data_IF_825360470170
#
_entry.id   IF_825360470170
#
_cell.length_a   1.000
_cell.length_b   1.000
_cell.length_c   1.000
_cell.angle_alpha   90.00
_cell.angle_beta   90.00
_cell.angle_gamma   90.00
#
_symmetry.space_group_name_H-M   'P 1'
#
loop_
_entity.id
_entity.type
_entity.pdbx_description
1 polymer ?
#
# COMPACT_ATOMS: atom_id res chain seq x y z
N UNK A 1 -5.47 -23.52 11.33
CA UNK A 1 -5.65 -21.95 12.27
C UNK A 1 -4.93 -21.56 12.31
N UNK A 2 -4.63 -20.49 11.66
CA UNK A 2 -3.31 -19.27 11.86
C UNK A 2 -3.69 -18.37 13.29
N UNK A 3 -2.90 -18.26 14.15
CA UNK A 3 -3.11 -17.34 15.66
C UNK A 3 -3.87 -18.47 16.49
N UNK A 4 -3.09 -19.39 16.82
CA UNK A 4 -4.00 -20.30 18.04
C UNK A 4 -3.33 -19.97 19.26
N UNK A 5 -4.26 -19.62 20.61
CA UNK A 5 -3.61 -18.84 21.93
C UNK A 5 -3.49 -20.64 22.62
N UNK A 6 -2.54 -21.05 23.86
CA UNK A 6 -2.74 -21.31 24.77
C UNK A 6 -3.27 -20.68 25.78
N UNK A 7 -3.70 -21.82 27.05
CA UNK A 7 -4.26 -21.18 28.22
C UNK A 7 -3.67 -19.71 28.77
N UNK A 8 -2.48 -19.54 28.44
CA UNK A 8 -2.06 -18.45 29.04
C UNK A 8 -1.97 -17.52 28.13
N UNK A 9 -2.50 -17.42 26.83
CA UNK A 9 -2.88 -16.40 26.27
C UNK A 9 -1.24 -16.04 25.08
N UNK A 10 -0.82 -17.24 24.43
CA UNK A 10 0.36 -17.07 24.10
C UNK A 10 0.33 -17.59 22.87
N UNK A 11 0.61 -16.94 21.79
CA UNK A 11 0.54 -17.52 20.00
C UNK A 11 1.40 -18.98 20.08
N UNK A 12 0.61 -20.25 19.78
CA UNK A 12 1.33 -20.92 19.83
C UNK A 12 1.70 -21.29 18.75
N UNK A 13 1.26 -21.16 17.23
CA UNK A 13 1.55 -21.53 16.36
C UNK A 13 2.14 -20.14 15.74
N UNK A 14 3.31 -19.45 16.12
CA UNK A 14 3.58 -18.16 15.73
C UNK A 14 4.33 -18.30 14.10
N UNK A 15 4.94 -19.66 13.77
CA UNK A 15 5.46 -19.81 12.72
C UNK A 15 4.54 -19.94 11.50
N UNK A 16 2.95 -19.77 11.90
CA UNK A 16 1.73 -20.07 11.18
C UNK A 16 1.59 -18.66 10.34
N UNK A 17 1.82 -17.54 10.66
CA UNK A 17 2.16 -15.75 11.04
C UNK A 17 2.22 -15.68 9.29
N UNK A 18 1.01 -14.52 8.85
CA UNK A 18 1.65 -13.88 7.73
C UNK A 18 2.94 -13.41 7.80
N UNK A 19 3.92 -14.10 7.71
CA UNK A 19 5.48 -13.96 7.47
C UNK A 19 5.53 -12.68 6.22
N UNK A 20 5.10 -12.44 5.09
CA UNK A 20 5.53 -11.83 4.18
C UNK A 20 3.96 -11.03 4.00
N UNK A 21 4.19 -9.73 3.28
CA UNK A 21 3.03 -8.99 2.99
C UNK A 21 2.62 -8.95 1.62
N UNK A 22 3.17 -9.48 0.80
CA UNK A 22 2.32 -10.43 -0.54
C UNK A 22 1.91 -11.04 -0.06
N UNK A 23 1.62 -11.99 1.27
CA UNK A 23 0.80 -13.59 1.56
C UNK A 23 -0.20 -12.87 2.33
N UNK A 24 0.03 -11.85 3.15
CA UNK A 24 -1.65 -11.07 3.49
C UNK A 24 -2.37 -10.66 2.55
N UNK A 25 -1.70 -10.32 1.48
CA UNK A 25 -3.12 -9.70 0.14
C UNK A 25 -3.36 -10.72 -0.54
N UNK A 26 -2.43 -11.75 -0.79
CA UNK A 26 -3.02 -12.24 -1.65
C UNK A 26 -3.76 -13.43 -1.35
N UNK A 27 -4.08 -13.83 0.68
CA UNK A 27 -4.92 -14.07 1.02
C UNK A 27 -6.05 -14.03 1.12
N UNK A 28 -6.67 -12.72 0.79
CA UNK A 28 -7.86 -11.76 0.64
C UNK A 28 -8.47 -11.51 2.07
N UNK A 29 -7.76 -12.35 2.87
CA UNK A 29 -8.32 -11.89 4.05
C UNK A 29 -8.25 -10.24 4.37
N UNK A 30 -7.18 -9.46 3.74
CA UNK A 30 -6.92 -7.85 4.11
C UNK A 30 -7.75 -7.41 2.92
N UNK A 31 -8.87 -7.80 2.36
CA UNK A 31 -9.82 -7.29 0.91
C UNK A 31 -9.49 -8.20 -0.44
N UNK A 32 -10.44 -7.57 -1.24
CA UNK A 32 -9.95 -8.29 -2.12
C UNK A 32 -8.62 -7.20 -3.19
N UNK A 33 -7.87 -7.81 -3.98
CA UNK A 33 -6.82 -6.96 -4.88
C UNK A 33 -7.49 -5.95 -5.74
N UNK A 34 -7.36 -4.90 -5.68
CA UNK A 34 -7.87 -3.95 -7.31
C UNK A 34 -6.60 -3.09 -7.99
N UNK A 35 -5.53 -3.69 -7.26
CA UNK A 35 -4.71 -3.02 -8.51
C UNK A 35 -4.93 -2.89 -9.73
N UNK A 36 -4.80 -3.66 -10.56
CA UNK A 36 -5.35 -3.60 -11.64
C UNK A 36 -6.34 -2.59 -12.33
N UNK A 37 -7.62 -2.10 -11.33
CA UNK A 37 -9.18 -1.52 -11.66
C UNK A 37 -8.50 0.09 -11.29
N UNK A 38 -6.89 0.49 -10.93
CA UNK A 38 -6.86 1.58 -10.57
C UNK A 38 -6.09 2.17 -11.63
N UNK A 39 -5.28 1.82 -12.71
CA UNK A 39 -4.77 2.18 -13.94
C UNK A 39 -3.77 0.68 -14.37
N UNK A 40 -2.70 1.48 -15.13
CA UNK A 40 -1.75 0.54 -16.22
C UNK A 40 -0.96 0.15 -15.42
N UNK A 41 -0.73 -1.61 -15.42
CA UNK A 41 -0.11 -1.92 -14.82
C UNK A 41 0.98 -2.78 -15.17
N UNK A 42 2.25 -2.79 -14.51
CA UNK A 42 3.36 -3.58 -14.88
C UNK A 42 3.96 -4.56 -14.32
N UNK A 43 4.47 -5.66 -14.80
CA UNK A 43 4.66 -7.22 -14.07
C UNK A 43 6.11 -6.82 -13.76
N UNK A 44 6.26 -7.76 -12.83
CA UNK A 44 7.52 -7.77 -12.32
C UNK A 44 7.99 -8.84 -11.87
N UNK A 45 8.88 -9.48 -11.67
CA UNK A 45 9.48 -10.51 -10.99
C UNK A 45 8.91 -10.70 -9.70
N UNK A 46 8.17 -12.26 -9.69
CA UNK A 46 7.63 -12.35 -8.03
C UNK A 46 8.60 -12.24 -7.08
N UNK A 47 8.10 -13.05 -6.24
CA UNK A 47 8.57 -13.27 -4.66
C UNK A 47 9.57 -14.26 -4.36
N UNK A 48 9.20 -14.91 -3.12
CA UNK A 48 9.85 -15.88 -2.56
C UNK A 48 9.79 -17.45 -3.02
N UNK A 49 10.77 -18.58 -3.54
CA UNK A 49 10.21 -19.54 -3.92
C UNK A 49 8.96 -20.51 -3.81
N UNK A 50 8.67 -20.76 -4.74
CA UNK A 50 6.89 -21.62 -4.24
C UNK A 50 5.78 -20.33 -4.16
N UNK A 51 6.36 -19.06 -4.26
CA UNK A 51 5.06 -18.44 -4.28
C UNK A 51 4.51 -17.30 -6.10
N UNK A 52 4.28 -16.20 -6.45
CA UNK A 52 3.78 -16.49 -8.06
C UNK A 52 4.94 -16.24 -8.19
N UNK A 53 5.25 -16.52 -9.79
CA UNK A 53 6.57 -16.17 -10.38
C UNK A 53 6.46 -14.42 -11.14
N UNK A 54 5.62 -14.23 -11.06
CA UNK A 54 5.39 -12.73 -11.60
C UNK A 54 4.17 -12.18 -10.66
N UNK A 55 3.97 -10.62 -10.85
CA UNK A 55 3.65 -10.16 -10.07
C UNK A 55 2.68 -8.82 -10.59
N UNK A 56 2.14 -8.48 -10.62
CA UNK A 56 1.68 -7.51 -11.32
C UNK A 56 1.24 -5.88 -10.40
N UNK A 57 2.15 -4.67 -10.57
CA UNK A 57 2.01 -3.68 -9.71
C UNK A 57 1.28 -2.26 -10.91
N UNK A 58 1.04 -1.30 -9.91
CA UNK A 58 1.24 -0.14 -10.56
C UNK A 58 2.53 0.41 -10.21
N UNK A 59 3.23 0.72 -11.50
CA UNK A 59 4.41 1.42 -11.25
C UNK A 59 4.68 2.82 -10.30
N UNK A 60 5.73 3.34 -9.73
CA UNK A 60 5.85 4.49 -8.95
C UNK A 60 5.26 5.74 -9.62
N UNK A 61 5.85 5.21 -11.49
CA UNK A 61 5.67 6.28 -12.57
C UNK A 61 4.26 7.01 -12.40
N UNK A 62 3.06 5.51 -12.95
CA UNK A 62 2.02 5.57 -13.36
C UNK A 62 1.11 5.97 -12.27
N UNK A 63 1.49 5.36 -10.72
CA UNK A 63 1.10 5.98 -9.42
C UNK A 63 1.01 7.44 -9.06
N UNK A 64 2.66 7.85 -9.70
CA UNK A 64 2.39 9.74 -9.71
C UNK A 64 1.17 10.43 -10.20
N UNK A 65 1.55 10.20 -11.92
CA UNK A 65 0.37 10.29 -12.80
C UNK A 65 -0.70 10.17 -12.78
N UNK A 66 -1.05 9.25 -12.16
CA UNK A 66 -2.71 8.74 -11.41
C UNK A 66 -3.01 9.84 -10.09
N UNK A 67 -1.86 10.25 -9.47
CA UNK A 67 -2.30 10.83 -8.13
C UNK A 67 -2.22 12.61 -8.89
N UNK A 68 -1.13 12.77 -9.93
CA UNK A 68 -1.63 14.22 -10.21
C UNK A 68 -2.96 14.62 -11.12
N UNK A 69 -3.62 13.65 -12.04
CA UNK A 69 -4.70 13.65 -12.73
C UNK A 69 -5.57 14.68 -12.33
N UNK A 70 -5.73 16.04 -12.74
CA UNK A 70 -6.92 16.75 -12.73
C UNK A 70 -8.23 16.38 -12.89
N UNK A 71 -9.28 16.24 -12.92
CA UNK A 71 -10.63 15.88 -13.15
C UNK A 71 -10.92 14.97 -11.97
N UNK A 72 -10.96 14.39 -11.23
CA UNK A 72 -11.52 13.74 -10.08
C UNK A 72 -11.78 12.25 -9.69
N UNK A 73 -11.34 11.66 -10.66
CA UNK A 73 -11.35 10.32 -10.91
C UNK A 73 -10.22 9.68 -10.46
N UNK A 74 -9.99 9.89 -9.20
CA UNK A 74 -8.91 8.55 -8.73
C UNK A 74 -9.54 7.49 -8.52
N UNK A 75 -9.43 5.97 -8.44
CA UNK A 75 -10.43 5.11 -8.23
C UNK A 75 -9.57 4.61 -6.81
N UNK A 76 -8.79 5.30 -6.34
CA UNK A 76 -8.49 5.39 -4.79
C UNK A 76 -9.75 5.63 -3.60
N UNK A 77 -9.84 5.16 -2.29
CA UNK A 77 -11.03 5.38 -1.37
C UNK A 77 -10.21 5.65 -0.21
N UNK A 78 -10.69 6.33 0.43
CA UNK A 78 -10.74 6.06 2.14
C UNK A 78 -10.44 4.54 2.76
N UNK A 79 -9.69 3.67 3.34
CA UNK A 79 -9.57 2.32 4.07
C UNK A 79 -9.02 1.42 2.87
N UNK A 80 -8.76 1.91 1.49
CA UNK A 80 -7.80 0.98 1.05
C UNK A 80 -6.36 0.73 1.39
N UNK A 81 -6.04 -0.44 1.56
CA UNK A 81 -4.40 -0.77 1.95
C UNK A 81 -3.74 -0.62 0.58
N UNK A 82 -2.72 0.40 1.15
CA UNK A 82 -1.83 0.07 -0.04
C UNK A 82 0.00 -0.87 0.59
N UNK A 83 0.02 -1.41 -0.52
CA UNK A 83 1.67 -2.49 -0.76
C UNK A 83 2.25 -1.74 -1.26
N UNK A 84 3.51 -1.43 -0.54
CA UNK A 84 4.57 -0.40 -1.16
C UNK A 84 5.69 -1.99 -1.76
N UNK A 85 5.70 -1.71 -2.75
CA UNK A 85 6.72 -2.80 -3.60
C UNK A 85 8.39 -2.46 -3.84
N UNK A 86 9.04 -3.15 -3.14
CA UNK A 86 10.12 -2.81 -3.12
C UNK A 86 10.95 -3.69 -4.23
N UNK A 87 12.01 -3.07 -5.00
CA UNK A 87 12.52 -3.13 -6.08
C UNK A 87 13.70 -4.73 -6.12
N UNK A 88 13.24 -5.45 -6.97
CA UNK A 88 13.38 -6.64 -7.13
C UNK A 88 15.17 -7.21 -6.44
N UNK A 89 15.98 -6.27 -7.45
CA UNK A 89 17.07 -6.74 -6.76
C UNK A 89 18.05 -5.78 -4.94
N UNK A 90 16.68 -5.32 -4.66
CA UNK A 90 16.73 -4.37 -3.04
C UNK A 90 16.38 -6.17 -2.15
N UNK A 91 15.87 -6.75 -2.64
CA UNK A 91 14.80 -7.82 -1.89
C UNK A 91 15.84 -8.59 -1.24
N UNK A 92 14.83 -8.64 -0.01
CA UNK A 92 16.00 -10.08 1.39
C UNK A 92 14.85 -11.23 1.24
N UNK A 93 15.73 -12.52 1.30
CA UNK A 93 14.82 -13.87 1.08
C UNK A 93 13.13 -13.56 0.23
N UNK A 94 13.68 -12.78 -0.90
CA UNK A 94 12.29 -12.60 -1.56
C UNK A 94 10.67 -11.71 -1.46
N UNK A 95 11.40 -11.10 -0.48
CA UNK A 95 10.49 -10.00 0.55
C UNK A 95 9.93 -9.22 -0.75
N UNK A 96 8.74 -8.98 -1.04
CA UNK A 96 8.26 -8.03 -2.50
C UNK A 96 7.51 -7.19 -1.53
N UNK A 97 6.68 -6.86 -0.87
CA UNK A 97 6.29 -5.77 0.20
C UNK A 97 7.18 -5.53 1.27
N UNK A 98 7.44 -4.33 0.83
CA UNK A 98 8.44 -2.73 1.79
C UNK A 98 7.58 -2.27 3.17
N UNK A 99 6.84 -1.84 2.79
CA UNK A 99 5.69 -0.95 3.66
C UNK A 99 4.37 -1.65 3.39
N UNK A 100 3.42 -0.92 4.56
CA UNK A 100 2.12 -1.16 4.25
C UNK A 100 1.67 0.30 5.12
N UNK A 101 0.55 0.99 4.55
CA UNK A 101 -0.23 1.93 4.66
C UNK A 101 -1.83 1.75 4.81
N UNK A 102 -2.54 2.82 5.25
CA UNK A 102 -3.98 3.07 4.70
C UNK A 102 -4.12 4.35 3.71
N UNK A 103 -5.13 4.48 3.27
CA UNK A 103 -5.12 5.69 1.87
C UNK A 103 -6.36 6.40 2.67
N UNK A 104 -6.22 7.77 3.23
CA UNK A 104 -6.97 8.96 3.45
C UNK A 104 -7.17 10.07 1.99
N UNK A 105 -8.66 10.08 1.66
CA UNK A 105 -9.00 11.00 1.04
C UNK A 105 -10.02 12.09 1.45
N UNK A 106 -9.35 13.08 1.44
CA UNK A 106 -10.00 14.30 1.89
C UNK A 106 -10.38 15.59 0.93
N UNK A 107 -11.70 16.35 0.70
CA UNK A 107 -11.65 17.46 0.06
C UNK A 107 -10.76 18.88 0.20
N UNK A 108 -10.19 19.06 -0.10
CA UNK A 108 -9.45 20.34 0.01
C UNK A 108 -10.19 21.60 -0.11
N UNK A 109 -10.44 22.23 1.33
CA UNK A 109 -11.63 23.15 1.40
C UNK A 109 -10.59 24.82 0.78
N UNK A 110 -9.29 24.56 0.69
CA UNK A 110 -7.99 25.72 -0.01
C UNK A 110 -9.04 26.32 -1.16
N UNK A 111 -10.11 26.75 -1.26
CA UNK A 111 -10.71 27.77 -2.07
C UNK A 111 -9.43 28.90 -2.26
N UNK A 112 -8.56 28.54 -3.13
CA UNK A 112 -7.96 28.97 -4.30
C UNK A 112 -8.52 29.87 -5.70
N UNK A 113 -8.83 31.08 -5.48
CA UNK A 113 -9.48 32.39 -5.98
C UNK A 113 -9.87 31.81 -7.79
N UNK A 114 -9.58 30.81 -7.92
CA UNK A 114 -9.33 30.67 -9.55
C UNK A 114 -9.97 29.56 -10.12
N UNK A 115 -10.75 29.16 -9.51
CA UNK A 115 -11.84 27.86 -10.50
C UNK A 115 -13.10 27.66 -9.00
N UNK A 116 -14.17 27.97 -9.35
CA UNK A 116 -15.18 27.80 -8.82
C UNK A 116 -15.77 26.59 -8.52
N UNK A 117 -15.40 25.11 -9.23
CA UNK A 117 -16.19 24.44 -10.30
C UNK A 117 -15.43 22.41 -9.83
N UNK A 118 -14.41 22.62 -9.23
CA UNK A 118 -13.82 21.71 -8.53
C UNK A 118 -13.20 21.38 -7.50
N UNK A 119 -14.21 20.26 -6.65
CA UNK A 119 -13.50 20.05 -5.51
C UNK A 119 -12.04 19.38 -5.68
N UNK A 120 -10.94 19.98 -5.06
CA UNK A 120 -9.72 19.19 -5.09
C UNK A 120 -9.47 18.66 -3.76
N UNK A 121 -10.20 16.80 -4.16
CA UNK A 121 -9.91 15.88 -3.57
C UNK A 121 -8.08 15.56 -3.30
N UNK A 122 -7.73 15.78 -1.99
CA UNK A 122 -6.11 15.23 -1.45
C UNK A 122 -6.25 13.68 -1.40
N UNK A 123 -5.07 13.00 -1.06
CA UNK A 123 -4.96 12.10 -1.04
C UNK A 123 -3.61 11.89 0.15
N UNK A 124 -3.78 10.95 0.88
CA UNK A 124 -3.08 10.86 2.29
C UNK A 124 -2.83 9.20 2.50
N UNK A 125 -1.53 9.31 3.22
CA UNK A 125 -1.00 7.81 3.91
C UNK A 125 -1.04 8.12 4.88
N UNK A 126 -2.21 6.71 5.85
CA UNK A 126 -2.21 6.94 7.65
C UNK A 126 -1.14 5.29 7.56
N UNK A 127 0.08 5.98 8.18
CA UNK A 127 1.08 4.40 8.34
C UNK A 127 1.60 4.86 9.53
N UNK A 128 2.48 3.52 10.09
CA UNK A 128 3.41 3.56 11.09
C UNK A 128 4.55 3.95 10.37
N UNK A 129 5.17 5.17 11.48
CA UNK A 129 6.58 5.86 10.89
C UNK A 129 7.54 5.57 11.81
N UNK A 130 8.87 5.34 12.05
CA UNK A 130 9.48 5.13 12.75
C UNK A 130 11.08 4.88 12.02
N UNK A 131 11.76 4.42 13.40
CA UNK A 131 13.13 4.24 13.06
C UNK A 131 13.96 3.15 14.22
N UNK A 132 14.33 2.15 13.64
CA UNK A 132 14.35 1.19 14.56
C UNK A 132 15.42 1.88 16.16
N UNK A 133 14.82 1.49 17.30
CA UNK A 133 15.26 1.69 18.56
C UNK A 133 14.81 3.04 18.88
N UNK A 134 14.19 4.02 18.26
CA UNK A 134 13.73 5.39 18.45
C UNK A 134 12.58 5.82 18.77
N UNK A 135 11.73 4.43 18.77
CA UNK A 135 10.07 4.62 18.85
C UNK A 135 9.65 5.02 17.30
N UNK A 136 8.28 4.48 17.28
CA UNK A 136 7.74 5.41 15.81
C UNK A 136 6.25 5.74 16.38
N UNK A 137 5.33 6.49 15.46
CA UNK A 137 4.24 7.04 15.73
C UNK A 137 3.04 6.85 14.19
N UNK A 138 1.95 6.68 14.35
CA UNK A 138 1.24 7.11 13.69
C UNK A 138 1.27 7.98 12.50
N UNK A 139 1.66 8.28 11.21
CA UNK A 139 1.87 9.64 10.63
C UNK A 139 0.42 9.74 9.28
N UNK A 140 0.16 10.49 9.45
CA UNK A 140 -0.37 11.07 7.55
C UNK A 140 0.23 12.01 7.03
N UNK A 141 0.81 11.49 6.15
CA UNK A 141 1.21 12.44 5.04
C UNK A 141 0.85 12.51 3.83
N UNK A 142 0.99 13.37 2.72
CA UNK A 142 0.76 13.43 1.46
C UNK A 142 0.79 12.11 0.82
N UNK A 143 0.19 11.51 -0.08
CA UNK A 143 0.63 10.09 -0.43
C UNK A 143 1.46 10.66 -1.58
N UNK A 144 1.14 11.32 -2.08
CA UNK A 144 1.83 11.82 -3.63
C UNK A 144 3.95 11.92 -3.31
N UNK A 145 4.25 13.03 -2.15
CA UNK A 145 5.14 13.48 -1.22
C UNK A 145 6.11 12.12 -1.00
N UNK A 146 5.34 11.17 -0.18
CA UNK A 146 5.81 10.22 0.14
C UNK A 146 5.85 8.96 -0.54
N UNK A 147 5.55 8.86 -1.78
CA UNK A 147 6.07 8.04 -3.12
C UNK A 147 7.07 8.59 -3.95
N UNK A 148 7.01 9.86 -3.56
CA UNK A 148 8.16 10.61 -4.30
C UNK A 148 9.42 10.49 -3.56
N UNK A 149 9.22 10.88 -2.38
CA UNK A 149 10.68 10.37 -1.55
C UNK A 149 11.33 8.64 -1.14
N UNK A 150 10.09 7.91 -1.64
CA UNK A 150 10.61 6.87 -0.60
C UNK A 150 11.48 5.99 -2.19
N UNK A 151 11.78 4.91 -1.70
CA UNK A 151 12.84 4.24 -2.91
C UNK A 151 11.76 2.55 -3.44
N UNK A 152 10.21 2.51 -3.28
CA UNK A 152 9.68 1.62 -3.48
C UNK A 152 9.58 2.25 -5.42
N UNK A 153 8.82 0.81 -5.85
CA UNK A 153 9.28 0.56 -7.40
C UNK A 153 7.74 0.85 -8.09
N UNK A 154 7.08 0.80 -6.73
CA UNK A 154 5.35 0.76 -7.22
C UNK A 154 4.62 -0.17 -5.95
N UNK A 155 3.44 -0.23 -6.26
CA UNK A 155 2.39 -0.37 -5.27
C UNK A 155 1.32 -1.96 -5.79
N UNK A 156 0.63 -2.42 -4.82
CA UNK A 156 -0.44 -3.03 -4.84
C UNK A 156 -1.88 -2.68 -3.93
N UNK A 157 -2.68 -2.84 -3.97
CA UNK A 157 -3.99 -2.63 -3.56
C UNK A 157 -5.10 -3.50 -3.14
N UNK A 158 -5.24 -3.25 -1.79
CA UNK A 158 -6.60 -4.12 -1.34
C UNK A 158 -7.66 -3.25 -1.18
N UNK A 159 -9.20 -3.63 -0.76
CA UNK A 159 -10.29 -2.75 -0.49
C UNK A 159 -11.31 -3.80 0.33
N UNK A 160 -11.44 -3.89 1.19
CA UNK A 160 -12.97 -4.49 1.76
C UNK A 160 -14.14 -3.81 0.97
N UNK A 161 -14.83 -5.22 1.02
CA UNK A 161 -15.66 -5.05 0.21
C UNK A 161 -17.02 -5.18 1.38
#
# INVERSE_FOLDING_TARGET
MKGRLDSKGNVINYADRFQYGEDMLDSGRWGKEITEQLGKVTEIKGGKKGGKEKVKIISKKELLELLNKKGGSLPLKSGDIIFFIKAVEKRKAGEIVGHIGIVKTEVSSQRSAVSKNEEQKEIYLIHAGGFKKKGGEVKKVRLYDYINSMPFIGVRVSRFH
#
